data_IF_979453694045
#
_entry.id   IF_979453694045
#
_cell.length_a   1.000
_cell.length_b   1.000
_cell.length_c   1.000
_cell.angle_alpha   90.00
_cell.angle_beta   90.00
_cell.angle_gamma   90.00
#
_symmetry.space_group_name_H-M   'P 1'
#
loop_
_entity.id
_entity.type
_entity.pdbx_description
1 polymer ?
#
# COMPACT_ATOMS: atom_id res chain seq x y z
N UNK A 1 23.68 19.97 9.15
CA UNK A 1 23.24 18.94 10.27
C UNK A 1 21.99 18.70 10.90
N UNK A 2 20.63 19.48 10.64
CA UNK A 2 19.41 19.01 10.62
C UNK A 2 19.10 17.95 9.69
N UNK A 3 19.28 17.78 8.87
CA UNK A 3 18.57 17.02 8.51
C UNK A 3 18.95 15.25 7.96
N UNK A 4 20.38 15.65 8.74
CA UNK A 4 20.57 13.67 9.26
C UNK A 4 20.18 13.38 10.30
N UNK A 5 19.96 13.81 11.12
CA UNK A 5 19.49 13.90 12.44
C UNK A 5 17.52 13.30 12.43
N UNK A 6 16.65 14.34 11.18
CA UNK A 6 15.59 14.14 11.00
C UNK A 6 15.36 12.74 10.48
N UNK A 7 16.27 12.05 10.18
CA UNK A 7 16.17 10.77 8.96
C UNK A 7 16.60 9.54 9.73
N UNK A 8 17.75 10.07 10.53
CA UNK A 8 18.42 8.67 11.00
C UNK A 8 17.85 7.67 12.25
N UNK A 9 16.60 8.32 12.83
CA UNK A 9 15.62 7.89 13.57
C UNK A 9 14.61 6.56 12.61
N UNK A 10 14.36 7.33 11.66
CA UNK A 10 13.19 6.34 10.91
C UNK A 10 14.44 5.57 9.99
N UNK A 11 15.48 5.80 9.41
CA UNK A 11 16.47 4.93 8.98
C UNK A 11 16.80 3.60 10.11
N UNK A 12 16.93 3.98 11.56
CA UNK A 12 16.73 2.95 12.15
C UNK A 12 15.87 1.60 12.45
N UNK A 13 14.86 2.69 12.60
CA UNK A 13 13.71 1.88 13.01
C UNK A 13 13.21 1.19 11.33
N UNK A 14 13.50 1.50 10.19
CA UNK A 14 13.41 0.63 8.79
C UNK A 14 14.39 -0.75 9.17
N UNK A 15 15.50 -0.41 9.61
CA UNK A 15 16.82 -1.33 9.76
C UNK A 15 16.17 -2.36 10.72
N UNK A 16 15.47 -2.01 11.60
CA UNK A 16 15.40 -2.92 12.60
C UNK A 16 13.65 -3.91 12.24
N UNK A 17 13.07 -3.22 11.71
CA UNK A 17 12.39 -3.98 10.63
C UNK A 17 12.61 -5.10 9.95
N UNK A 18 13.48 -4.20 8.74
CA UNK A 18 14.05 -5.53 7.92
C UNK A 18 15.07 -6.47 8.67
N UNK A 19 15.27 -6.16 9.73
CA UNK A 19 16.29 -7.15 10.43
C UNK A 19 15.38 -8.55 10.70
N UNK A 20 13.98 -7.95 10.86
CA UNK A 20 13.08 -9.57 10.90
C UNK A 20 12.03 -9.81 10.18
N UNK A 21 12.72 -10.05 9.04
CA UNK A 21 12.33 -9.80 7.36
C UNK A 21 12.74 -12.28 7.65
N UNK A 22 12.26 -12.85 6.89
CA UNK A 22 12.99 -13.77 6.47
C UNK A 22 13.85 -13.82 5.59
N UNK A 23 14.71 -14.87 6.62
CA UNK A 23 16.25 -15.39 5.83
C UNK A 23 16.31 -15.79 4.64
N UNK A 24 17.44 -16.21 3.65
CA UNK A 24 17.11 -17.34 2.97
C UNK A 24 17.51 -18.76 3.49
N UNK A 25 17.68 -18.98 4.64
CA UNK A 25 17.91 -20.29 5.04
C UNK A 25 16.36 -20.54 5.95
N UNK A 26 15.78 -19.67 6.37
CA UNK A 26 14.49 -19.36 7.08
C UNK A 26 13.38 -19.96 5.77
N UNK A 27 13.65 -19.76 4.18
CA UNK A 27 12.52 -19.87 3.46
C UNK A 27 12.95 -21.69 3.11
N UNK A 28 14.27 -21.86 3.21
CA UNK A 28 14.54 -23.47 2.78
C UNK A 28 13.88 -24.38 4.00
N UNK A 29 13.87 -23.69 5.24
CA UNK A 29 13.19 -24.46 6.69
C UNK A 29 11.90 -24.39 6.35
N UNK A 30 11.08 -23.73 6.51
CA UNK A 30 9.61 -23.25 5.64
C UNK A 30 9.30 -24.19 4.47
N UNK A 31 10.25 -24.68 2.93
CA UNK A 31 9.97 -25.59 2.18
C UNK A 31 9.92 -26.90 2.54
N UNK A 32 10.17 -26.98 4.15
CA UNK A 32 10.57 -28.65 4.36
C UNK A 32 9.06 -28.95 5.18
N UNK A 33 8.76 -27.90 5.54
CA UNK A 33 7.05 -28.24 6.15
C UNK A 33 6.07 -28.66 5.67
N UNK A 34 5.24 -29.81 6.07
CA UNK A 34 4.12 -30.25 5.57
C UNK A 34 2.97 -29.83 5.94
N UNK A 35 2.65 -29.12 7.02
CA UNK A 35 1.28 -28.41 7.10
C UNK A 35 1.50 -26.73 6.82
N UNK A 36 -0.28 -26.56 6.69
CA UNK A 36 -0.15 -24.75 7.56
C UNK A 36 0.13 -24.33 8.79
N UNK A 37 -0.81 -25.25 9.67
CA UNK A 37 -0.50 -25.54 10.74
C UNK A 37 1.26 -24.98 11.35
N UNK A 38 1.90 -26.20 11.07
CA UNK A 38 3.64 -26.36 11.22
C UNK A 38 3.78 -24.46 10.15
N UNK A 39 3.18 -24.11 9.15
CA UNK A 39 4.21 -22.96 9.02
C UNK A 39 3.67 -21.55 9.87
N UNK A 40 2.18 -21.64 10.26
CA UNK A 40 1.81 -20.70 10.97
C UNK A 40 2.74 -21.10 12.30
N UNK A 41 2.57 -21.99 12.97
CA UNK A 41 3.74 -21.73 14.00
C UNK A 41 4.93 -21.75 14.34
N UNK A 42 5.40 -22.00 12.88
CA UNK A 42 7.00 -21.10 12.60
C UNK A 42 7.18 -19.99 12.15
N UNK A 43 6.07 -19.38 11.36
CA UNK A 43 5.93 -17.82 11.19
C UNK A 43 5.67 -17.22 12.49
N UNK A 44 4.65 -17.53 13.25
CA UNK A 44 4.70 -17.00 14.76
C UNK A 44 5.72 -16.90 15.79
N UNK A 45 6.82 -18.00 15.71
CA UNK A 45 7.80 -18.39 16.67
C UNK A 45 8.87 -17.86 15.80
N UNK A 46 9.12 -17.12 14.63
CA UNK A 46 10.55 -17.16 14.10
C UNK A 46 10.66 -15.44 13.09
N UNK A 47 9.66 -15.36 13.17
CA UNK A 47 9.47 -13.50 11.99
C UNK A 47 8.37 -12.47 12.86
N UNK A 48 8.61 -11.44 11.94
CA UNK A 48 7.50 -10.37 12.33
C UNK A 48 6.12 -10.62 11.61
N UNK A 49 5.72 -11.65 11.25
CA UNK A 49 4.24 -12.18 10.80
C UNK A 49 3.68 -12.41 11.82
N UNK A 50 4.37 -12.42 13.27
CA UNK A 50 3.50 -12.74 14.75
C UNK A 50 2.52 -11.93 15.17
N UNK A 51 2.43 -10.53 14.82
CA UNK A 51 2.06 -9.53 15.14
C UNK A 51 0.66 -9.29 14.41
N UNK A 52 0.39 -10.22 13.19
CA UNK A 52 -0.89 -9.99 12.46
C UNK A 52 -1.06 -11.84 12.90
N UNK A 53 -0.62 -13.00 13.15
CA UNK A 53 -0.69 -14.15 13.35
C UNK A 53 -1.24 -14.68 14.19
N UNK A 54 -0.92 -13.71 15.72
CA UNK A 54 -1.57 -14.74 16.86
C UNK A 54 -2.58 -14.81 17.28
N UNK A 55 -3.82 -13.81 16.59
CA UNK A 55 -5.35 -13.72 16.94
C UNK A 55 -5.81 -14.65 15.90
N UNK A 56 -5.44 -14.98 14.89
CA UNK A 56 -5.80 -16.46 14.67
C UNK A 56 -5.82 -17.70 15.21
N UNK A 57 -7.52 -18.12 15.14
CA UNK A 57 -8.00 -19.42 15.63
C UNK A 57 -7.10 -20.35 14.87
N UNK A 58 -6.89 -21.86 15.68
CA UNK A 58 -7.32 -23.18 14.95
C UNK A 58 -8.23 -23.15 13.69
N UNK A 59 -9.62 -22.78 13.60
CA UNK A 59 -10.23 -23.13 12.91
C UNK A 59 -10.47 -21.91 11.78
N UNK A 60 -9.23 -21.01 11.25
CA UNK A 60 -8.69 -19.93 10.77
C UNK A 60 -7.51 -20.70 10.03
N UNK A 61 -6.83 -21.10 10.07
CA UNK A 61 -5.67 -21.56 9.13
C UNK A 61 -6.15 -22.59 8.18
N UNK A 62 -7.07 -21.89 7.26
CA UNK A 62 -6.81 -21.81 6.18
C UNK A 62 -5.64 -21.13 5.19
N UNK A 63 -5.16 -21.56 3.85
CA UNK A 63 -4.63 -21.12 3.06
C UNK A 63 -5.11 -19.85 2.73
N UNK A 64 -6.11 -19.80 2.28
CA UNK A 64 -6.91 -18.21 1.89
C UNK A 64 -6.52 -17.43 2.79
N UNK A 65 -6.99 -17.93 3.89
CA UNK A 65 -7.23 -16.94 5.09
C UNK A 65 -5.77 -16.32 5.42
N UNK A 66 -5.15 -16.92 5.56
CA UNK A 66 -3.39 -17.20 5.68
C UNK A 66 -2.82 -15.82 4.68
N UNK A 67 -3.20 -16.22 3.38
CA UNK A 67 -2.55 -14.93 2.84
C UNK A 67 -3.30 -13.67 3.07
N UNK A 68 -4.84 -13.60 3.49
CA UNK A 68 -5.54 -12.71 3.48
C UNK A 68 -4.63 -12.05 5.02
N UNK A 69 -3.92 -12.75 5.67
CA UNK A 69 -3.36 -12.23 7.42
C UNK A 69 -1.92 -11.68 6.90
N UNK A 70 -1.51 -12.40 6.02
CA UNK A 70 -0.13 -11.98 5.35
C UNK A 70 0.21 -10.77 4.65
N UNK A 71 -1.00 -10.27 3.71
CA UNK A 71 -1.03 -9.15 2.94
C UNK A 71 -1.52 -8.04 4.07
N UNK A 72 -1.89 -8.40 5.03
CA UNK A 72 -2.25 -7.18 6.33
C UNK A 72 -1.05 -6.64 7.17
N UNK A 73 0.29 -7.57 7.09
CA UNK A 73 1.33 -7.73 7.17
C UNK A 73 1.71 -6.33 6.75
N UNK A 74 2.08 -5.70 6.03
CA UNK A 74 1.89 -4.66 4.97
C UNK A 74 1.07 -3.71 5.70
N UNK A 75 -0.14 -3.92 5.77
CA UNK A 75 -0.56 -2.13 6.13
C UNK A 75 -0.04 -1.95 7.14
N UNK A 76 0.24 -3.36 8.39
CA UNK A 76 0.22 -2.84 9.49
C UNK A 76 1.77 -2.25 9.86
N UNK A 77 2.80 -2.97 8.84
CA UNK A 77 4.56 -2.17 8.82
C UNK A 77 3.57 -0.34 8.06
N UNK A 78 2.98 -0.43 7.02
CA UNK A 78 2.94 1.13 6.68
C UNK A 78 2.61 1.90 7.98
N UNK A 79 1.16 1.04 8.78
CA UNK A 79 0.47 1.69 9.80
C UNK A 79 2.20 2.26 11.00
N UNK A 80 3.03 1.13 11.58
CA UNK A 80 4.04 1.21 12.43
C UNK A 80 4.59 2.43 11.81
N UNK A 81 5.78 2.80 10.47
CA UNK A 81 6.46 3.66 10.19
C UNK A 81 5.67 4.81 9.68
N UNK A 82 4.19 4.75 9.68
CA UNK A 82 3.04 6.11 9.89
C UNK A 82 3.41 6.96 11.19
N UNK A 83 2.98 6.17 12.27
CA UNK A 83 3.40 6.39 13.73
C UNK A 83 4.44 7.13 13.66
N UNK A 84 5.39 6.32 13.80
CA UNK A 84 6.97 6.79 13.81
C UNK A 84 7.22 8.22 13.39
N UNK A 85 6.84 8.70 11.97
CA UNK A 85 7.01 9.50 11.46
C UNK A 85 6.65 10.76 11.49
N UNK A 86 7.86 12.05 11.73
CA UNK A 86 6.86 13.48 11.91
C UNK A 86 6.31 13.90 10.60
N UNK A 87 5.72 15.22 10.14
CA UNK A 87 4.84 15.69 9.42
C UNK A 87 5.71 15.74 8.28
N UNK A 88 7.02 15.75 8.07
CA UNK A 88 7.87 15.87 6.53
C UNK A 88 7.78 14.47 5.76
N UNK A 89 8.07 13.53 6.84
CA UNK A 89 7.84 12.04 6.76
C UNK A 89 6.39 11.71 6.01
N UNK A 90 5.55 11.91 6.94
CA UNK A 90 4.16 11.59 6.88
C UNK A 90 4.09 11.88 4.85
N UNK A 91 4.33 13.34 4.54
CA UNK A 91 4.48 13.40 3.22
C UNK A 91 4.29 12.54 2.10
N UNK A 92 6.06 12.17 2.30
CA UNK A 92 6.37 11.01 1.51
C UNK A 92 5.68 9.60 1.72
N UNK A 93 5.55 9.26 2.94
CA UNK A 93 4.51 7.79 2.84
C UNK A 93 3.29 7.82 2.59
N UNK A 94 2.41 9.17 2.55
CA UNK A 94 1.19 9.67 1.69
C UNK A 94 1.36 9.26 0.30
N UNK A 95 2.09 9.78 -0.05
CA UNK A 95 2.20 9.18 -1.53
C UNK A 95 2.42 8.07 -1.99
N UNK A 96 3.60 7.05 -1.10
CA UNK A 96 3.92 5.95 -1.25
C UNK A 96 2.15 5.09 -0.68
N UNK A 97 1.19 5.41 0.11
CA UNK A 97 0.12 4.89 0.24
C UNK A 97 -0.89 5.00 -1.01
N UNK A 98 -0.92 5.38 -2.16
CA UNK A 98 -1.65 5.35 -3.96
C UNK A 98 -1.33 3.81 -4.13
N UNK A 99 0.33 3.31 -3.99
CA UNK A 99 0.70 2.02 -4.50
C UNK A 99 -0.85 1.31 -4.25
N UNK A 100 -0.68 1.22 -2.47
CA UNK A 100 -1.80 0.69 -1.92
C UNK A 100 -3.74 0.90 -2.62
N UNK A 101 -3.42 2.19 -2.58
CA UNK A 101 -4.75 2.23 -3.26
C UNK A 101 -5.14 2.20 -4.99
N UNK A 102 -3.90 1.81 -5.99
CA UNK A 102 -3.69 1.33 -7.07
C UNK A 102 -4.11 0.04 -6.68
N UNK A 103 -3.48 -1.08 -6.28
CA UNK A 103 -3.57 -2.11 -5.90
C UNK A 103 -4.89 -2.53 -5.44
N UNK A 104 -5.54 -1.58 -4.77
CA UNK A 104 -7.22 -2.06 -4.14
C UNK A 104 -7.83 -1.83 -5.42
N UNK A 105 -7.82 -0.95 -6.29
CA UNK A 105 -8.68 -0.41 -7.46
C UNK A 105 -8.52 -2.05 -8.27
N UNK A 106 -7.27 -1.96 -8.72
CA UNK A 106 -6.57 -3.14 -9.98
C UNK A 106 -7.45 -4.70 -9.30
N UNK A 107 -7.41 -4.67 -8.18
CA UNK A 107 -7.96 -6.24 -7.37
C UNK A 107 -9.57 -5.81 -7.92
N UNK A 108 -9.72 -5.08 -7.62
CA UNK A 108 -11.47 -4.77 -7.96
C UNK A 108 -12.18 -4.94 -9.05
N UNK A 109 -11.11 -4.15 -9.93
CA UNK A 109 -11.53 -3.92 -11.29
C UNK A 109 -11.54 -5.42 -11.73
N UNK A 110 -10.24 -6.43 -11.63
CA UNK A 110 -10.33 -7.64 -12.43
C UNK A 110 -11.56 -8.65 -11.83
N UNK A 111 -11.96 -8.29 -10.67
CA UNK A 111 -13.25 -9.27 -9.86
C UNK A 111 -14.25 -8.67 -10.51
N UNK A 112 -14.43 -7.30 -11.49
CA UNK A 112 -15.66 -7.05 -12.33
C UNK A 112 -15.53 -7.39 -13.33
N UNK A 113 -14.48 -7.43 -14.33
CA UNK A 113 -14.15 -7.54 -15.18
C UNK A 113 -13.77 -9.02 -15.75
N UNK A 114 -13.44 -9.59 -14.61
CA UNK A 114 -13.30 -11.24 -15.08
C UNK A 114 -14.53 -12.28 -14.25
N UNK A 115 -15.71 -11.47 -13.50
CA UNK A 115 -17.30 -12.05 -13.20
C UNK A 115 -16.65 -12.78 -12.38
N UNK A 116 -15.55 -12.42 -11.11
CA UNK A 116 -15.93 -13.37 -10.37
C UNK A 116 -16.98 -13.82 -9.23
N UNK A 117 -17.14 -14.61 -8.59
CA UNK A 117 -18.24 -14.89 -7.66
C UNK A 117 -18.06 -13.88 -6.42
N UNK A 118 -19.50 -13.14 -6.36
CA UNK A 118 -19.71 -11.86 -5.64
C UNK A 118 -20.41 -12.74 -4.71
N UNK A 119 -20.01 -11.43 -3.27
CA UNK A 119 -19.38 -10.59 -3.38
C UNK A 119 -18.01 -11.13 -2.76
N UNK A 120 -16.93 -9.95 -2.96
CA UNK A 120 -15.85 -10.70 -2.89
C UNK A 120 -15.20 -10.05 -1.50
N UNK A 121 -14.25 -10.44 -0.58
CA UNK A 121 -14.06 -9.83 0.67
C UNK A 121 -12.90 -9.03 0.79
N UNK A 122 -13.10 -7.79 0.99
CA UNK A 122 -12.45 -6.68 1.05
C UNK A 122 -12.30 -6.39 2.47
N UNK A 123 -13.22 -7.25 3.06
CA UNK A 123 -13.69 -6.48 5.01
C UNK A 123 -12.35 -6.05 5.47
N UNK A 124 -11.62 -7.11 5.30
CA UNK A 124 -10.17 -7.26 6.07
C UNK A 124 -9.24 -5.89 5.51
N UNK A 125 -9.26 -5.40 4.83
CA UNK A 125 -8.63 -4.01 4.40
C UNK A 125 -9.37 -3.04 4.92
N UNK A 126 -10.42 -2.92 4.98
CA UNK A 126 -11.16 -1.56 5.43
C UNK A 126 -11.07 -0.76 6.70
N UNK A 127 -9.94 -1.35 7.90
CA UNK A 127 -9.70 -0.63 9.01
C UNK A 127 -8.65 0.32 8.42
N UNK A 128 -7.64 0.02 7.65
CA UNK A 128 -7.14 0.66 7.28
C UNK A 128 -7.25 1.62 6.31
N UNK A 129 -8.05 1.34 4.96
CA UNK A 129 -8.25 2.23 3.84
C UNK A 129 -9.49 3.51 4.32
N UNK A 130 -10.08 2.86 5.56
CA UNK A 130 -10.91 4.11 6.04
C UNK A 130 -10.20 5.12 6.84
N UNK A 131 -9.10 4.82 7.41
CA UNK A 131 -8.24 5.83 8.26
C UNK A 131 -7.37 6.75 7.17
N UNK A 132 -7.07 5.98 6.39
CA UNK A 132 -5.40 6.57 5.51
C UNK A 132 -5.67 7.00 4.23
N UNK A 133 -6.83 6.60 3.70
CA UNK A 133 -7.72 6.48 2.44
C UNK A 133 -8.79 7.44 2.34
N UNK A 134 -9.01 8.11 1.19
CA UNK A 134 -10.22 8.46 0.72
C UNK A 134 -11.13 7.79 -0.02
N UNK A 135 -10.80 6.70 -0.51
CA UNK A 135 -11.24 5.20 -0.91
C UNK A 135 -12.26 4.24 -0.02
N UNK A 136 -13.48 4.34 -0.16
CA UNK A 136 -14.36 3.88 0.49
C UNK A 136 -14.19 2.41 0.06
N UNK A 137 -13.81 1.20 1.10
CA UNK A 137 -14.30 0.05 0.73
C UNK A 137 -16.09 -0.69 0.81
N UNK A 138 -16.25 0.30 1.39
CA UNK A 138 -17.85 -0.23 1.35
C UNK A 138 -18.62 -0.10 -0.17
N UNK A 139 -17.86 0.97 -0.70
CA UNK A 139 -18.38 1.62 -2.08
C UNK A 139 -17.93 0.67 -3.18
N UNK A 140 -17.05 0.00 -2.81
CA UNK A 140 -16.07 -0.81 -3.64
C UNK A 140 -16.54 -2.43 -3.67
N UNK A 141 -16.96 -2.76 -2.96
CA UNK A 141 -17.52 -4.33 -2.48
C UNK A 141 -18.74 -4.25 -3.13
N UNK A 142 -19.48 -3.37 -3.05
CA UNK A 142 -20.80 -3.40 -4.26
C UNK A 142 -20.83 -2.98 -5.51
N UNK A 143 -19.93 -2.25 -6.09
CA UNK A 143 -19.66 -2.39 -7.33
C UNK A 143 -19.78 -3.88 -8.29
N UNK A 144 -20.92 -3.84 -8.89
CA UNK A 144 -20.97 -4.87 -10.06
C UNK A 144 -20.24 -4.66 -11.49
N UNK A 145 -20.22 -3.46 -12.39
CA UNK A 145 -19.45 -3.02 -13.15
C UNK A 145 -18.46 -2.16 -13.17
N UNK A 146 -17.49 -2.14 -14.63
CA UNK A 146 -16.63 -1.29 -14.54
C UNK A 146 -17.33 0.44 -14.02
N UNK A 147 -18.14 0.54 -14.61
CA UNK A 147 -18.61 1.90 -14.65
C UNK A 147 -18.78 2.23 -13.09
N UNK A 148 -20.08 1.53 -12.01
CA UNK A 148 -20.14 1.42 -11.07
C UNK A 148 -18.77 1.28 -10.06
N UNK A 149 -18.15 1.05 -10.22
CA UNK A 149 -16.62 0.78 -9.97
C UNK A 149 -16.14 2.13 -9.60
N UNK A 150 -16.04 2.87 -11.32
CA UNK A 150 -15.04 4.11 -11.63
C UNK A 150 -16.09 5.19 -10.68
N UNK A 151 -17.33 4.91 -10.64
CA UNK A 151 -18.08 6.06 -9.86
C UNK A 151 -18.33 5.70 -8.77
N UNK A 152 -17.61 5.12 -8.05
CA UNK A 152 -18.01 4.61 -6.61
C UNK A 152 -16.47 5.08 -6.05
N UNK A 153 -15.50 5.64 -6.82
CA UNK A 153 -14.30 6.58 -6.76
C UNK A 153 -14.56 8.20 -6.90
N UNK A 154 -15.91 8.59 -7.40
CA UNK A 154 -15.88 10.04 -7.31
C UNK A 154 -15.85 10.87 -6.34
N UNK A 155 -14.78 11.77 -6.64
CA UNK A 155 -14.00 12.49 -5.46
C UNK A 155 -12.75 12.05 -4.62
N UNK A 156 -12.42 10.76 -5.17
CA UNK A 156 -10.97 10.62 -4.98
C UNK A 156 -10.22 10.73 -6.33
N UNK A 157 -8.98 10.96 -6.18
CA UNK A 157 -7.93 11.52 -6.98
C UNK A 157 -7.93 10.58 -8.38
N UNK A 158 -8.63 9.15 -8.14
CA UNK A 158 -8.49 8.18 -9.27
C UNK A 158 -9.99 8.21 -10.50
N UNK A 159 -10.44 9.04 -9.92
CA UNK A 159 -11.55 9.14 -10.68
C UNK A 159 -11.27 9.52 -12.42
N UNK A 160 -11.01 10.66 -12.16
CA UNK A 160 -10.62 11.71 -13.73
C UNK A 160 -9.75 10.82 -14.45
N UNK A 161 -8.49 10.07 -14.22
CA UNK A 161 -7.88 9.49 -15.02
C UNK A 161 -8.86 8.13 -15.52
N UNK A 162 -9.53 7.26 -15.00
CA UNK A 162 -10.51 6.18 -15.05
C UNK A 162 -11.62 6.68 -16.10
N UNK A 163 -12.81 8.09 -15.87
CA UNK A 163 -13.87 7.83 -16.55
C UNK A 163 -13.06 8.05 -17.75
N UNK A 164 -12.10 9.05 -18.24
CA UNK A 164 -11.33 8.79 -19.47
C UNK A 164 -11.21 8.23 -19.99
N UNK A 165 -11.25 7.09 -19.64
CA UNK A 165 -11.06 5.35 -20.47
C UNK A 165 -12.87 5.18 -21.17
N UNK A 166 -13.87 5.60 -20.40
CA UNK A 166 -15.18 5.13 -20.37
C UNK A 166 -15.93 5.43 -22.12
N UNK A 167 -14.95 6.38 -22.56
CA UNK A 167 -15.55 7.24 -24.17
C UNK A 167 -14.90 6.38 -25.25
N UNK A 168 -13.94 5.57 -24.46
CA UNK A 168 -12.62 4.46 -25.80
C UNK A 168 -13.83 3.15 -26.33
N UNK A 169 -13.50 2.95 -27.25
CA UNK A 169 -14.44 1.63 -27.48
C UNK A 169 -12.94 0.75 -27.16
N UNK A 170 -13.43 -0.71 -26.60
CA UNK A 170 -13.10 -1.80 -26.32
C UNK A 170 -12.15 -1.55 -25.14
N UNK A 171 -12.15 -0.93 -24.21
CA UNK A 171 -11.66 -1.10 -22.95
C UNK A 171 -11.04 -2.16 -22.48
N UNK A 172 -9.30 -2.52 -22.19
CA UNK A 172 -9.80 -4.03 -21.58
C UNK A 172 -8.84 -3.71 -19.82
N UNK A 173 -8.40 -4.79 -19.10
CA UNK A 173 -8.27 -4.79 -17.56
C UNK A 173 -7.05 -3.96 -17.97
N UNK A 174 -6.12 -4.20 -18.64
CA UNK A 174 -4.94 -3.60 -19.02
C UNK A 174 -4.74 -2.55 -19.59
N UNK A 175 -5.90 -1.43 -19.90
CA UNK A 175 -6.24 0.16 -20.04
C UNK A 175 -6.40 0.43 -18.37
N UNK A 176 -7.31 0.24 -17.68
CA UNK A 176 -7.74 0.59 -16.71
C UNK A 176 -6.11 0.60 -15.82
N UNK A 177 -5.37 -0.68 -15.53
CA UNK A 177 -4.22 -0.85 -14.75
C UNK A 177 -3.12 0.34 -15.45
N UNK A 178 -2.90 0.44 -16.74
CA UNK A 178 -2.06 1.51 -17.19
C UNK A 178 -2.29 2.64 -17.08
N UNK A 179 -3.49 3.26 -17.03
CA UNK A 179 -4.39 4.09 -16.26
C UNK A 179 -3.77 4.69 -15.05
N UNK A 180 -4.27 4.03 -14.54
CA UNK A 180 -3.52 4.00 -12.80
C UNK A 180 -2.21 3.85 -12.65
N UNK A 181 -1.06 3.52 -13.09
CA UNK A 181 -0.08 3.51 -12.88
C UNK A 181 0.61 4.76 -13.38
N UNK A 182 0.08 5.12 -14.76
CA UNK A 182 0.71 6.39 -15.43
C UNK A 182 0.35 7.66 -14.34
N UNK A 183 -1.04 7.26 -13.85
CA UNK A 183 -1.42 8.53 -12.92
C UNK A 183 -0.73 8.29 -11.48
N UNK A 184 -0.45 7.28 -10.74
CA UNK A 184 0.58 7.49 -9.86
C UNK A 184 2.15 7.52 -9.80
N UNK A 185 2.79 7.42 -11.01
CA UNK A 185 3.83 7.96 -11.23
C UNK A 185 4.37 9.18 -11.45
N UNK A 186 3.23 9.42 -12.22
CA UNK A 186 2.99 11.15 -13.23
C UNK A 186 3.11 12.00 -11.08
N UNK A 187 2.01 11.28 -10.17
CA UNK A 187 1.69 12.30 -8.85
C UNK A 187 3.40 11.97 -8.42
N UNK A 188 4.06 10.88 -8.03
CA UNK A 188 5.46 10.51 -7.69
C UNK A 188 6.26 11.68 -8.27
N UNK A 189 6.42 11.49 -9.63
CA UNK A 189 7.16 12.93 -10.63
C UNK A 189 7.25 14.35 -9.91
N UNK A 190 5.62 14.49 -10.41
CA UNK A 190 5.36 16.06 -9.68
C UNK A 190 5.65 16.10 -8.19
N UNK A 191 5.62 15.37 -7.15
CA UNK A 191 6.27 15.89 -5.49
C UNK A 191 7.52 15.52 -5.88
N UNK A 192 8.09 14.94 -6.60
CA UNK A 192 9.92 14.64 -6.70
C UNK A 192 10.42 16.27 -7.14
N UNK A 193 10.28 16.73 -8.17
CA UNK A 193 10.12 17.82 -8.72
C UNK A 193 9.89 19.13 -7.92
N UNK A 194 8.80 19.47 -6.81
CA UNK A 194 8.85 20.68 -5.84
C UNK A 194 9.43 19.66 -4.59
N UNK A 195 9.96 19.23 -4.37
CA UNK A 195 10.85 18.90 -3.47
C UNK A 195 12.20 19.18 -4.07
N UNK A 196 12.40 19.01 -4.99
CA UNK A 196 13.56 19.53 -5.38
C UNK A 196 13.77 21.15 -5.87
N UNK A 197 12.38 21.38 -6.20
CA UNK A 197 12.67 22.82 -6.34
C UNK A 197 12.69 24.00 -5.01
N UNK A 198 12.35 23.14 -3.92
CA UNK A 198 11.73 23.75 -2.40
C UNK A 198 13.08 23.78 -2.58
N UNK A 199 13.95 22.51 -2.29
CA UNK A 199 15.57 22.60 -2.09
C UNK A 199 16.61 23.57 -2.81
N UNK A 200 16.38 24.04 -4.30
CA UNK A 200 17.05 25.17 -4.46
C UNK A 200 16.68 26.19 -4.62
N UNK A 201 15.14 26.23 -3.84
CA UNK A 201 15.00 28.03 -3.48
C UNK A 201 15.37 28.31 -2.18
N UNK A 202 15.40 27.10 -1.54
CA UNK A 202 16.00 27.54 -0.22
C UNK A 202 17.42 27.51 -0.02
N UNK A 203 18.39 26.82 -0.77
CA UNK A 203 19.80 27.27 -0.97
C UNK A 203 20.06 28.66 -1.65
N UNK A 204 19.13 29.20 -2.18
CA UNK A 204 19.37 30.55 -2.85
C UNK A 204 18.89 31.34 -1.99
N UNK A 205 18.18 31.62 -1.05
CA UNK A 205 17.94 32.35 0.28
C UNK A 205 19.13 32.45 0.92
N UNK A 206 19.50 31.26 1.35
CA UNK A 206 20.67 31.06 2.41
C UNK A 206 21.99 31.80 1.74
N UNK A 207 22.03 31.84 0.70
CA UNK A 207 23.38 32.24 -0.12
C UNK A 207 23.06 33.89 0.13
N UNK A 208 22.25 34.33 -0.70
CA UNK A 208 21.62 35.40 -0.38
C UNK A 208 21.95 36.49 1.09
N UNK A 209 21.48 35.66 2.30
CA UNK A 209 21.90 35.81 3.23
C UNK A 209 22.79 36.12 4.07
N UNK A 210 24.25 35.33 3.19
CA UNK A 210 25.38 35.67 3.52
C UNK A 210 26.53 36.40 2.72
N UNK A 211 25.87 37.18 2.71
CA UNK A 211 26.41 37.75 1.54
C UNK A 211 26.80 39.72 1.80
N UNK A 212 25.61 39.67 3.29
CA UNK A 212 25.81 40.69 4.29
C UNK A 212 26.41 40.83 5.59
#
# INVERSE_FOLDING_TARGET
MGNLLEYSGIITKLRAMEARLLTDEQFEEISALTSITELVSYLNANSSYQDVLQDMDETMLHRGNIEKVLILSLYHDYTKIYRFCGPNQRKFLKLYLKRYEVDLINYCLRIVINHYQEPFDLNHKKPFFDKYSQISIEKLITSRTTDQLVENLKGTEYYEPLKKLKDSQSVTLFDYDLALNLYYFTAMWKERKKVSEEKRTGAFHQRLWLQD
#
